data_IF_051699315789
#
_entry.id   IF_051699315789
#
_cell.length_a   1.000
_cell.length_b   1.000
_cell.length_c   1.000
_cell.angle_alpha   90.00
_cell.angle_beta   90.00
_cell.angle_gamma   90.00
#
_symmetry.space_group_name_H-M   'P 1'
#
loop_
_entity.id
_entity.type
_entity.pdbx_description
1 polymer ?
#
# COMPACT_ATOMS: atom_id res chain seq x y z
N UNK A 1 46.07 -49.51 18.81
CA UNK A 1 44.70 -49.34 18.95
C UNK A 1 44.16 -48.16 18.98
N UNK A 2 44.94 -47.02 19.21
CA UNK A 2 44.40 -45.74 19.92
C UNK A 2 44.15 -44.77 18.35
N UNK A 3 44.84 -44.98 17.37
CA UNK A 3 44.74 -43.61 16.40
C UNK A 3 43.77 -43.98 15.00
N UNK A 4 43.08 -45.53 14.98
CA UNK A 4 41.33 -45.79 15.06
C UNK A 4 40.57 -45.27 14.93
N UNK A 5 40.39 -44.88 16.30
CA UNK A 5 39.67 -44.38 17.40
C UNK A 5 39.55 -43.04 16.94
N UNK A 6 40.67 -42.26 17.04
CA UNK A 6 40.68 -40.82 17.06
C UNK A 6 39.96 -40.56 15.31
N UNK A 7 40.65 -41.97 14.53
CA UNK A 7 40.37 -41.48 12.92
C UNK A 7 38.50 -41.40 13.03
N UNK A 8 38.30 -42.28 13.45
CA UNK A 8 36.36 -42.46 13.62
C UNK A 8 35.76 -41.51 14.13
N UNK A 9 36.24 -40.89 15.21
CA UNK A 9 35.47 -39.92 16.05
C UNK A 9 35.87 -38.62 15.36
N UNK A 10 36.65 -38.22 14.28
CA UNK A 10 36.97 -37.08 13.67
C UNK A 10 35.94 -37.32 12.48
N UNK A 11 36.02 -38.69 11.38
CA UNK A 11 34.38 -39.00 10.50
C UNK A 11 33.00 -38.57 10.78
N UNK A 12 32.70 -38.95 12.38
CA UNK A 12 31.57 -39.09 12.71
C UNK A 12 31.14 -37.44 13.38
N UNK A 13 32.12 -37.02 13.44
CA UNK A 13 31.76 -35.41 13.76
C UNK A 13 31.70 -34.51 12.47
N UNK A 14 32.82 -35.14 11.68
CA UNK A 14 32.44 -34.16 10.08
C UNK A 14 31.02 -34.82 9.83
N UNK A 15 30.59 -35.88 9.86
CA UNK A 15 28.86 -36.32 9.24
C UNK A 15 27.91 -35.67 10.07
N UNK A 16 28.42 -34.95 11.47
CA UNK A 16 27.27 -34.33 12.28
C UNK A 16 27.30 -32.88 11.87
N UNK A 17 27.40 -32.59 10.94
CA UNK A 17 27.21 -31.06 10.29
C UNK A 17 26.04 -31.49 9.71
N UNK A 18 24.55 -30.47 11.06
CA UNK A 18 23.67 -30.74 10.20
C UNK A 18 22.89 -30.60 9.10
N UNK A 19 22.72 -31.49 8.48
CA UNK A 19 22.01 -31.35 6.38
C UNK A 19 20.68 -30.72 6.80
N UNK A 20 21.28 -29.25 7.10
CA UNK A 20 20.47 -28.16 6.32
C UNK A 20 19.17 -28.91 5.14
N UNK A 21 18.24 -29.64 5.14
CA UNK A 21 17.32 -30.27 4.06
C UNK A 21 16.58 -28.76 3.64
N UNK A 22 17.17 -28.94 2.01
CA UNK A 22 17.15 -27.63 1.66
C UNK A 22 15.17 -27.51 0.65
N UNK A 23 14.82 -26.14 1.40
CA UNK A 23 13.32 -26.56 1.48
C UNK A 23 12.89 -26.00 0.15
N UNK A 24 13.71 -26.07 -0.60
CA UNK A 24 13.95 -26.21 -2.38
C UNK A 24 14.86 -25.56 -2.62
N UNK A 25 15.69 -25.94 -4.06
CA UNK A 25 16.35 -25.45 -4.58
C UNK A 25 16.71 -23.95 -4.50
N UNK A 26 15.98 -23.27 -4.28
CA UNK A 26 16.04 -21.71 -4.42
C UNK A 26 16.02 -21.36 -2.74
N UNK A 27 15.73 -21.68 -1.71
CA UNK A 27 15.70 -21.80 -0.06
C UNK A 27 16.76 -22.43 0.57
N UNK A 28 17.29 -21.29 1.14
CA UNK A 28 18.28 -21.53 2.13
C UNK A 28 17.64 -22.02 3.74
N UNK A 29 18.06 -22.52 4.90
CA UNK A 29 17.85 -21.89 6.34
C UNK A 29 19.11 -22.26 7.19
N UNK A 30 19.14 -20.72 7.53
CA UNK A 30 20.05 -20.37 8.72
C UNK A 30 19.13 -20.55 9.84
N UNK A 31 19.45 -20.53 11.07
CA UNK A 31 19.35 -20.09 12.22
C UNK A 31 17.59 -19.87 12.48
N UNK A 32 16.82 -20.53 11.82
CA UNK A 32 15.70 -20.18 11.88
C UNK A 32 15.39 -19.47 10.84
N UNK A 33 15.77 -18.86 9.85
CA UNK A 33 15.65 -17.69 9.11
C UNK A 33 15.64 -18.34 7.52
N UNK A 34 14.75 -18.28 7.25
CA UNK A 34 14.83 -18.55 5.24
C UNK A 34 14.67 -18.04 4.86
N UNK A 35 15.48 -18.14 3.47
CA UNK A 35 15.88 -17.16 2.56
C UNK A 35 15.95 -18.23 0.97
N UNK A 36 15.04 -17.28 0.65
CA UNK A 36 14.59 -18.05 -0.46
C UNK A 36 15.38 -16.39 -2.00
N UNK A 37 15.86 -17.10 -2.72
CA UNK A 37 16.18 -16.52 -4.36
C UNK A 37 16.18 -17.25 -5.56
N UNK A 38 15.40 -16.62 -6.03
CA UNK A 38 14.99 -17.19 -7.48
C UNK A 38 16.23 -16.88 -8.79
N UNK A 39 16.75 -17.47 -9.03
CA UNK A 39 17.32 -17.19 -10.63
C UNK A 39 16.02 -16.22 -11.79
N UNK A 40 16.72 -15.39 -11.79
CA UNK A 40 15.47 -13.98 -12.99
C UNK A 40 15.13 -15.26 -14.11
N UNK A 41 13.75 -14.90 -13.96
CA UNK A 41 12.62 -15.41 -14.80
C UNK A 41 11.94 -16.39 -14.39
N UNK A 42 12.38 -17.09 -12.80
CA UNK A 42 11.58 -18.01 -12.02
C UNK A 42 10.42 -17.84 -11.49
N UNK A 43 9.45 -18.92 -11.58
CA UNK A 43 8.20 -18.69 -10.79
C UNK A 43 8.19 -19.55 -9.46
N UNK A 44 8.48 -18.73 -8.01
CA UNK A 44 8.68 -19.47 -6.72
C UNK A 44 7.02 -19.69 -6.30
N UNK A 45 7.17 -20.89 -5.76
CA UNK A 45 5.80 -21.44 -4.91
C UNK A 45 6.72 -21.67 -3.28
N UNK A 46 6.45 -21.00 -2.18
CA UNK A 46 6.05 -21.48 -1.34
C UNK A 46 6.22 -22.99 -1.12
N UNK A 47 7.67 -23.52 -0.63
CA UNK A 47 6.81 -24.84 -0.42
C UNK A 47 5.91 -25.36 0.23
N UNK A 48 4.71 -26.00 0.49
CA UNK A 48 3.89 -26.57 1.64
C UNK A 48 4.10 -27.80 2.61
N UNK A 49 5.35 -28.58 2.48
CA UNK A 49 5.61 -29.62 3.17
C UNK A 49 6.65 -29.29 4.09
N UNK A 50 7.09 -28.15 3.82
CA UNK A 50 8.30 -27.79 4.85
C UNK A 50 7.77 -27.55 6.10
N UNK A 51 8.27 -27.84 7.24
CA UNK A 51 7.58 -27.21 8.76
C UNK A 51 8.36 -26.34 8.84
N UNK A 52 7.65 -24.83 9.07
CA UNK A 52 7.74 -23.93 9.29
C UNK A 52 7.81 -23.32 10.68
N UNK A 53 7.00 -24.07 11.87
CA UNK A 53 6.65 -24.30 12.92
C UNK A 53 7.92 -22.91 13.85
N UNK A 54 9.44 -23.55 13.68
CA UNK A 54 10.39 -22.85 14.59
C UNK A 54 10.97 -21.66 13.48
N UNK A 55 10.45 -21.46 12.21
CA UNK A 55 10.96 -20.19 11.28
C UNK A 55 10.32 -18.68 12.21
N UNK A 56 11.64 -17.90 11.64
CA UNK A 56 11.27 -16.83 12.93
C UNK A 56 11.29 -15.36 11.55
N UNK A 57 11.62 -15.76 10.30
CA UNK A 57 12.05 -14.98 9.49
C UNK A 57 11.92 -15.71 7.91
N UNK A 58 11.01 -15.42 6.88
CA UNK A 58 10.84 -15.53 5.38
C UNK A 58 11.35 -14.19 4.98
N UNK A 59 12.46 -14.36 3.89
CA UNK A 59 12.82 -13.35 2.80
C UNK A 59 12.79 -14.34 1.41
N UNK A 60 12.03 -13.79 0.62
CA UNK A 60 12.02 -14.04 -0.79
C UNK A 60 12.18 -12.90 -2.10
N UNK A 61 13.44 -13.48 -2.84
CA UNK A 61 13.89 -12.48 -4.07
C UNK A 61 13.82 -12.59 -5.18
N UNK A 62 13.95 -11.92 -5.71
CA UNK A 62 14.36 -12.23 -7.51
C UNK A 62 13.39 -12.76 -8.57
N UNK A 63 12.77 -13.16 -8.37
CA UNK A 63 11.48 -13.72 -9.09
C UNK A 63 10.73 -13.31 -9.90
N UNK A 64 10.16 -14.17 -10.96
CA UNK A 64 9.32 -13.58 -12.23
C UNK A 64 8.18 -13.56 -11.01
N UNK A 65 7.48 -14.17 -10.91
CA UNK A 65 6.19 -14.35 -9.61
C UNK A 65 7.02 -15.03 -8.69
N UNK A 66 6.42 -14.65 -7.83
CA UNK A 66 6.39 -15.09 -6.43
C UNK A 66 4.85 -15.31 -5.99
N UNK A 67 4.25 -16.81 -5.55
CA UNK A 67 2.98 -17.34 -5.18
C UNK A 67 3.01 -17.70 -3.62
N UNK A 68 2.64 -16.97 -3.08
CA UNK A 68 2.41 -17.42 -1.28
C UNK A 68 0.93 -17.67 -1.02
N UNK A 69 0.96 -19.08 -0.67
CA UNK A 69 -0.69 -19.60 -0.88
C UNK A 69 -0.88 -20.25 0.53
N UNK A 70 -2.34 -20.12 0.97
CA UNK A 70 -2.19 -21.21 1.80
C UNK A 70 -2.16 -22.45 1.19
N UNK A 71 -2.16 -23.18 3.24
CA UNK A 71 -2.15 -23.30 4.30
C UNK A 71 -0.10 -23.12 4.99
N UNK A 72 0.16 -22.67 3.76
CA UNK A 72 2.01 -22.97 4.09
C UNK A 72 2.44 -22.14 4.95
N UNK A 73 2.25 -21.11 5.75
CA UNK A 73 2.75 -20.51 7.02
C UNK A 73 1.74 -20.88 8.17
N UNK A 74 0.87 -21.95 8.34
CA UNK A 74 -0.16 -21.74 9.26
C UNK A 74 0.47 -22.18 10.75
N UNK A 75 1.24 -22.96 10.82
CA UNK A 75 2.20 -23.52 11.60
C UNK A 75 3.32 -22.53 11.65
N UNK A 76 3.27 -21.59 11.33
CA UNK A 76 4.83 -20.66 11.56
C UNK A 76 4.43 -19.43 13.04
N UNK A 77 4.20 -20.04 14.07
CA UNK A 77 4.10 -19.27 14.95
C UNK A 77 4.31 -18.49 15.72
N UNK A 78 6.16 -18.73 15.11
CA UNK A 78 7.48 -17.74 15.65
C UNK A 78 7.88 -16.99 14.52
N UNK A 79 7.09 -16.83 13.40
CA UNK A 79 7.29 -15.85 12.68
C UNK A 79 6.78 -14.25 13.00
N UNK A 80 8.22 -13.60 12.70
CA UNK A 80 8.52 -12.46 12.94
C UNK A 80 8.77 -11.46 11.69
N UNK A 81 9.25 -11.62 10.25
CA UNK A 81 9.51 -10.99 9.80
C UNK A 81 9.15 -12.00 7.87
N UNK A 82 8.41 -10.94 7.38
CA UNK A 82 8.43 -11.16 6.17
C UNK A 82 8.56 -10.40 5.27
N UNK A 83 9.49 -10.81 4.11
CA UNK A 83 10.10 -9.68 3.04
C UNK A 83 10.10 -10.01 1.81
N UNK A 84 9.31 -9.64 1.08
CA UNK A 84 9.41 -9.78 -0.25
C UNK A 84 9.83 -8.95 -1.00
N UNK A 85 10.95 -9.44 -2.06
CA UNK A 85 11.61 -8.03 -2.94
C UNK A 85 11.65 -8.43 -4.32
N UNK A 86 12.11 -7.60 -4.98
CA UNK A 86 12.56 -7.55 -6.54
C UNK A 86 11.77 -8.65 -7.30
N UNK A 87 10.29 -8.71 -7.40
CA UNK A 87 9.45 -9.38 -7.84
C UNK A 87 8.93 -9.32 -9.57
N UNK A 88 9.89 -9.23 -10.71
CA UNK A 88 9.76 -8.45 -11.65
C UNK A 88 8.04 -8.84 -12.77
N UNK A 89 7.27 -9.63 -12.45
CA UNK A 89 6.08 -10.04 -12.83
C UNK A 89 4.76 -9.47 -11.65
N UNK A 90 4.62 -10.68 -11.24
CA UNK A 90 3.64 -10.64 -10.14
C UNK A 90 3.67 -10.99 -9.14
N UNK A 91 3.08 -11.05 -7.66
CA UNK A 91 3.10 -11.27 -6.32
C UNK A 91 1.90 -11.73 -6.39
N UNK A 92 1.64 -12.74 -5.93
CA UNK A 92 0.20 -13.33 -5.43
C UNK A 92 0.40 -13.64 -3.42
N UNK A 93 -0.33 -13.26 -2.72
CA UNK A 93 -0.62 -13.15 -1.76
C UNK A 93 -1.57 -13.48 -0.78
N UNK A 94 -1.95 -14.65 -0.39
CA UNK A 94 -3.41 -15.85 0.20
C UNK A 94 -2.58 -16.65 1.28
N UNK A 95 -2.01 -16.08 2.34
CA UNK A 95 -1.23 -16.72 3.25
C UNK A 95 -2.14 -16.53 4.79
N UNK A 96 -2.14 -17.47 5.49
CA UNK A 96 -2.37 -17.63 6.52
C UNK A 96 -0.97 -17.70 7.47
N UNK A 97 -1.13 -16.89 8.52
CA UNK A 97 -0.01 -17.07 9.26
C UNK A 97 -0.43 -17.55 10.84
N UNK A 98 0.13 -18.66 11.14
CA UNK A 98 0.42 -18.67 12.45
C UNK A 98 0.13 -18.03 13.40
N UNK A 99 1.63 -16.89 13.34
CA UNK A 99 1.88 -15.83 14.43
C UNK A 99 0.76 -14.99 14.50
N UNK A 100 0.40 -14.36 15.32
CA UNK A 100 -0.19 -13.35 15.66
C UNK A 100 0.64 -12.05 15.67
N UNK A 101 1.38 -11.54 15.25
CA UNK A 101 2.06 -10.71 15.64
C UNK A 101 3.47 -10.87 14.82
N UNK A 102 3.59 -9.66 14.20
CA UNK A 102 4.90 -9.57 12.97
C UNK A 102 5.26 -8.42 13.18
N UNK A 103 6.48 -8.18 13.37
CA UNK A 103 7.55 -7.08 13.77
C UNK A 103 7.73 -5.88 12.37
N UNK A 104 8.10 -7.33 11.07
CA UNK A 104 8.21 -6.57 10.12
C UNK A 104 7.69 -7.00 8.60
N UNK A 105 6.23 -6.36 7.80
CA UNK A 105 6.33 -7.20 6.76
C UNK A 105 6.41 -5.91 5.27
N UNK A 106 7.42 -6.53 4.67
CA UNK A 106 8.09 -5.44 3.37
C UNK A 106 7.51 -6.24 2.40
N UNK A 107 7.10 -5.32 1.35
CA UNK A 107 6.89 -5.39 -0.57
C UNK A 107 7.79 -4.70 -0.85
N UNK A 108 8.82 -4.86 -1.77
CA UNK A 108 9.53 -3.89 -2.16
C UNK A 108 9.84 -3.92 -3.71
N UNK A 109 9.43 -3.09 -4.59
CA UNK A 109 10.43 -3.16 -5.94
C UNK A 109 9.14 -4.88 -6.46
N UNK A 110 7.93 -4.70 -6.53
CA UNK A 110 6.80 -5.81 -6.88
C UNK A 110 6.37 -4.71 -8.15
N UNK A 111 6.67 -5.58 -9.52
CA UNK A 111 6.20 -5.00 -10.67
C UNK A 111 4.57 -4.69 -10.46
N UNK A 112 3.67 -5.84 -9.70
CA UNK A 112 2.23 -5.92 -9.68
C UNK A 112 1.68 -7.07 -8.64
N UNK A 113 1.37 -6.65 -7.55
CA UNK A 113 0.28 -7.52 -6.57
C UNK A 113 -1.08 -7.03 -7.00
N UNK A 114 -1.75 -8.19 -7.90
CA UNK A 114 -3.04 -8.31 -7.98
C UNK A 114 -4.47 -7.74 -7.06
N UNK A 115 -3.95 -8.16 -5.62
CA UNK A 115 -5.01 -8.52 -4.81
C UNK A 115 -4.19 -8.52 -3.51
N UNK A 116 -4.87 -7.15 -2.86
CA UNK A 116 -4.64 -7.89 -1.19
C UNK A 116 -5.87 -7.98 -0.81
N UNK A 117 -6.69 -8.67 -0.42
CA UNK A 117 -7.75 -9.15 0.11
C UNK A 117 -8.10 -8.55 1.34
N UNK A 118 -9.25 -8.65 1.56
CA UNK A 118 -10.08 -8.68 3.15
C UNK A 118 -9.23 -9.36 3.94
N UNK A 119 -8.60 -10.14 3.90
CA UNK A 119 -7.85 -11.74 4.68
C UNK A 119 -6.66 -11.61 4.57
N UNK A 120 -6.11 -10.44 3.80
CA UNK A 120 -4.19 -10.53 3.39
C UNK A 120 -3.96 -10.85 5.08
N UNK A 121 -4.20 -9.90 5.83
CA UNK A 121 -3.94 -9.80 7.27
C UNK A 121 -4.61 -10.15 8.32
N UNK A 122 -5.65 -11.42 7.83
CA UNK A 122 -6.57 -11.52 9.13
C UNK A 122 -5.86 -12.57 9.70
N UNK A 123 -6.17 -12.85 11.25
CA UNK A 123 -5.28 -13.93 12.45
C UNK A 123 -4.10 -12.45 12.77
N UNK A 124 -3.27 -11.60 12.19
CA UNK A 124 -2.58 -10.91 12.84
C UNK A 124 -3.21 -9.61 13.79
N UNK A 125 -2.86 -9.83 15.12
CA UNK A 125 -3.23 -9.02 15.96
C UNK A 125 -2.19 -7.52 16.23
N UNK A 126 -0.95 -7.82 15.19
CA UNK A 126 -0.66 -6.62 15.56
C UNK A 126 0.77 -7.04 14.72
N UNK A 127 0.89 -5.99 13.74
CA UNK A 127 1.91 -5.47 12.83
C UNK A 127 3.03 -4.44 13.11
N UNK A 128 3.99 -4.39 13.46
CA UNK A 128 5.26 -3.16 13.95
C UNK A 128 5.21 -2.54 13.07
N UNK A 129 5.83 -3.08 11.32
CA UNK A 129 5.77 -2.16 10.39
C UNK A 129 5.63 -2.86 9.08
N UNK A 130 4.38 -2.28 8.28
CA UNK A 130 4.17 -2.41 7.15
C UNK A 130 4.49 -1.18 5.93
N UNK A 131 5.21 -2.29 4.92
CA UNK A 131 6.05 -1.70 4.09
C UNK A 131 5.41 -1.92 2.77
N UNK A 132 5.66 -1.04 1.90
CA UNK A 132 5.29 -1.11 0.41
C UNK A 132 5.91 0.40 -0.09
N UNK A 133 7.08 -0.20 -1.17
CA UNK A 133 7.67 0.57 -1.65
C UNK A 133 7.74 -0.04 -3.12
N UNK A 134 7.88 1.08 -4.31
CA UNK A 134 7.77 0.92 -5.48
C UNK A 134 6.99 -0.64 -6.12
N UNK A 135 5.68 -0.22 -5.85
CA UNK A 135 4.68 -1.35 -6.49
C UNK A 135 4.19 -0.98 -7.15
N UNK A 136 2.89 -1.72 -8.10
CA UNK A 136 1.49 -1.41 -8.23
C UNK A 136 1.06 -2.60 -7.83
N UNK A 137 0.04 -2.07 -7.20
CA UNK A 137 -1.32 -2.63 -6.72
C UNK A 137 -2.48 -2.91 -7.49
N UNK A 138 -3.34 -3.61 -8.03
CA UNK A 138 -4.16 -3.65 -9.24
C UNK A 138 -5.40 -3.12 -7.93
N UNK A 139 -5.72 -4.11 -6.95
CA UNK A 139 -7.26 -3.81 -5.89
C UNK A 139 -6.56 -4.01 -4.39
N UNK A 140 -7.26 -3.40 -3.59
CA UNK A 140 -6.78 -3.14 -2.73
C UNK A 140 -8.14 -2.97 -1.57
N UNK A 141 -8.57 -4.38 -0.59
CA UNK A 141 -9.70 -4.55 0.03
C UNK A 141 -9.78 -4.46 1.34
N UNK A 142 -8.38 -4.55 2.04
CA UNK A 142 -8.06 -4.41 3.25
C UNK A 142 -8.80 -3.63 4.59
N UNK A 143 -9.48 -3.77 5.40
CA UNK A 143 -9.87 -3.20 6.81
C UNK A 143 -9.37 -3.71 7.95
N UNK A 144 -7.99 -3.11 8.43
CA UNK A 144 -7.60 -3.14 9.19
C UNK A 144 -8.31 -3.28 10.66
N UNK A 145 -9.34 -4.20 10.74
CA UNK A 145 -10.39 -3.74 12.27
C UNK A 145 -9.77 -4.08 13.44
N UNK A 146 -9.38 -5.49 13.13
CA UNK A 146 -8.70 -5.92 14.24
C UNK A 146 -6.90 -6.40 14.49
N UNK A 147 -6.70 -5.75 13.59
CA UNK A 147 -4.82 -5.71 13.28
C UNK A 147 -4.80 -3.98 13.79
N UNK A 148 -3.72 -4.18 14.98
CA UNK A 148 -2.65 -2.72 15.14
C UNK A 148 -1.82 -2.85 13.92
N UNK A 149 -1.82 -1.76 13.47
CA UNK A 149 -0.72 -1.36 12.56
C UNK A 149 0.19 -0.32 13.08
N UNK A 150 1.14 -0.56 13.92
CA UNK A 150 2.01 0.21 14.26
C UNK A 150 2.98 1.34 13.89
N UNK A 151 3.00 1.24 12.29
CA UNK A 151 4.17 1.74 11.21
C UNK A 151 3.26 1.45 10.22
N UNK A 152 2.98 2.22 9.11
CA UNK A 152 2.83 2.28 7.76
C UNK A 152 3.29 2.70 6.81
N UNK A 153 3.86 2.42 5.67
CA UNK A 153 4.97 3.35 5.27
C UNK A 153 4.38 2.84 3.28
N UNK A 154 4.27 3.47 2.55
CA UNK A 154 4.08 3.29 1.34
C UNK A 154 4.67 4.86 0.58
N UNK A 155 5.96 4.01 -0.37
CA UNK A 155 6.61 5.25 -1.36
C UNK A 155 6.68 4.73 -2.84
N UNK A 156 6.37 5.38 -3.47
CA UNK A 156 5.97 5.34 -4.93
C UNK A 156 5.04 3.95 -5.38
N UNK A 157 3.59 3.88 -4.78
CA UNK A 157 2.74 2.70 -4.62
C UNK A 157 1.67 3.38 -5.36
N UNK A 158 1.45 2.86 -6.37
CA UNK A 158 -0.15 3.13 -7.48
C UNK A 158 -0.94 1.86 -6.77
N UNK A 159 -2.37 2.63 -6.13
CA UNK A 159 -3.28 1.28 -5.82
C UNK A 159 -4.22 1.54 -7.19
N UNK A 160 -4.46 0.94 -7.67
CA UNK A 160 -5.48 1.08 -9.08
C UNK A 160 -7.20 1.05 -9.17
N UNK A 161 -7.52 0.12 -7.63
CA UNK A 161 -8.82 0.12 -7.03
C UNK A 161 -8.86 0.20 -5.58
N UNK A 162 -9.33 1.06 -4.86
CA UNK A 162 -9.24 1.05 -3.56
C UNK A 162 -10.64 0.66 -2.98
N UNK A 163 -10.82 -0.24 -2.39
CA UNK A 163 -12.23 -0.95 -1.94
C UNK A 163 -11.97 -0.86 -0.36
N UNK A 164 -11.12 -1.19 -0.13
CA UNK A 164 -10.53 -1.03 2.00
C UNK A 164 -9.86 0.03 1.79
N UNK A 165 -9.10 0.22 3.03
CA UNK A 165 -8.02 0.73 3.69
C UNK A 165 -8.15 1.91 4.57
N UNK A 166 -8.61 0.81 5.76
CA UNK A 166 -9.14 1.61 6.93
C UNK A 166 -8.85 0.93 7.85
N UNK A 167 -8.08 2.01 9.13
CA UNK A 167 -7.53 1.50 10.05
C UNK A 167 -8.74 1.77 11.93
N UNK A 168 -8.76 1.23 12.54
CA UNK A 168 -9.71 0.73 13.95
C UNK A 168 -8.93 1.47 15.13
N UNK A 169 -7.51 0.74 14.96
CA UNK A 169 -6.58 1.36 16.15
C UNK A 169 -5.68 2.25 15.68
N UNK A 170 -5.46 2.61 16.85
CA UNK A 170 -4.15 3.96 16.42
C UNK A 170 -3.15 4.10 16.48
N UNK A 171 -2.13 3.34 15.07
CA UNK A 171 -0.73 3.42 15.18
C UNK A 171 0.13 4.49 15.70
N UNK A 172 1.29 4.61 15.61
CA UNK A 172 2.14 4.90 15.79
C UNK A 172 2.89 6.46 14.37
N UNK A 173 3.01 5.96 13.31
CA UNK A 173 3.43 6.55 11.83
C UNK A 173 3.04 6.19 11.34
N UNK A 174 2.04 7.10 9.93
CA UNK A 174 1.42 6.82 8.92
C UNK A 174 2.46 7.67 8.15
N UNK A 175 3.31 7.10 7.13
CA UNK A 175 4.30 7.47 5.88
C UNK A 175 3.30 7.37 4.42
N UNK A 176 2.99 8.07 4.02
CA UNK A 176 2.39 7.92 2.02
C UNK A 176 3.38 8.91 1.30
N UNK A 177 4.34 8.33 -0.13
CA UNK A 177 5.07 9.56 0.04
C UNK A 177 4.90 9.01 -1.82
N UNK A 178 4.67 10.10 -2.83
CA UNK A 178 5.06 9.99 -4.20
C UNK A 178 3.74 8.68 -4.41
N UNK A 179 2.94 8.84 -3.79
CA UNK A 179 1.75 7.48 -3.86
C UNK A 179 0.06 7.97 -4.73
N UNK A 180 -0.28 7.05 -5.71
CA UNK A 180 -1.49 6.97 -6.12
C UNK A 180 -2.71 6.28 -5.64
N UNK A 181 -3.70 6.90 -5.23
CA UNK A 181 -4.58 5.75 -5.15
C UNK A 181 -6.32 6.44 -5.89
N UNK A 182 -6.55 5.49 -6.83
CA UNK A 182 -7.38 5.30 -8.06
C UNK A 182 -8.82 4.97 -7.65
N UNK A 183 -9.66 5.52 -8.15
CA UNK A 183 -10.59 4.08 -8.29
C UNK A 183 -11.12 3.75 -6.63
N UNK A 184 -11.22 4.59 -5.60
CA UNK A 184 -11.67 5.06 -4.21
C UNK A 184 -13.09 4.88 -4.09
N UNK A 185 -13.36 3.70 -3.93
CA UNK A 185 -15.01 3.74 -3.99
C UNK A 185 -15.50 3.54 -2.24
N UNK A 186 -14.80 3.77 -1.67
CA UNK A 186 -15.40 3.61 -0.06
C UNK A 186 -14.81 5.02 0.95
N UNK A 187 -15.31 5.16 1.94
CA UNK A 187 -14.38 6.24 2.86
C UNK A 187 -13.45 5.63 3.37
N UNK A 188 -11.75 6.12 3.69
CA UNK A 188 -10.51 5.69 3.83
C UNK A 188 -10.78 6.75 5.11
N UNK A 189 -10.19 6.16 6.40
CA UNK A 189 -9.33 6.62 7.70
C UNK A 189 -8.58 5.95 7.90
N UNK A 190 -7.50 7.13 8.56
CA UNK A 190 -6.36 6.81 8.93
C UNK A 190 -6.21 7.13 10.34
N UNK A 191 -6.32 6.57 11.15
CA UNK A 191 -5.95 6.49 12.49
C UNK A 191 -4.40 6.49 13.45
N UNK A 192 -3.52 7.52 13.32
CA UNK A 192 -2.36 7.65 13.17
C UNK A 192 -1.61 8.80 14.17
N UNK A 193 -0.32 8.54 15.39
CA UNK A 193 0.09 9.66 16.08
C UNK A 193 0.50 10.18 15.14
N UNK A 194 1.78 10.51 14.21
CA UNK A 194 2.29 10.72 12.99
C UNK A 194 1.88 11.04 11.82
N UNK A 195 1.11 11.47 11.11
CA UNK A 195 0.67 11.30 9.90
C UNK A 195 1.58 12.34 8.60
N UNK A 196 2.12 11.71 7.27
CA UNK A 196 2.66 12.15 6.64
C UNK A 196 2.81 11.89 5.41
N UNK A 197 1.53 12.75 4.89
CA UNK A 197 1.29 12.48 3.33
C UNK A 197 2.00 13.91 2.28
N UNK A 198 2.74 13.16 1.23
CA UNK A 198 3.53 14.53 0.58
C UNK A 198 3.51 13.73 -1.00
N UNK A 199 3.42 14.68 -1.85
CA UNK A 199 3.44 14.11 -3.49
C UNK A 199 2.15 12.97 -3.74
N UNK A 200 1.56 12.47 -3.03
CA UNK A 200 -0.04 11.71 -3.14
C UNK A 200 -0.91 12.35 -3.54
N UNK A 201 -1.82 11.63 -4.97
CA UNK A 201 -2.95 11.93 -5.40
C UNK A 201 -4.18 10.62 -4.86
N UNK A 202 -4.97 11.24 -4.56
CA UNK A 202 -5.85 10.69 -4.61
C UNK A 202 -6.90 10.87 -5.12
N UNK A 203 -8.03 9.82 -5.50
CA UNK A 203 -9.16 9.88 -6.61
C UNK A 203 -10.27 9.40 -6.13
N UNK A 204 -11.26 9.31 -6.03
CA UNK A 204 -12.63 8.86 -5.68
C UNK A 204 -13.76 8.84 -6.63
N UNK A 205 -14.22 7.43 -7.18
CA UNK A 205 -15.11 7.30 -8.18
C UNK A 205 -16.45 8.40 -8.30
N UNK A 206 -16.64 8.65 -6.69
CA UNK A 206 -17.94 9.65 -6.65
C UNK A 206 -17.13 10.26 -5.23
N UNK A 207 -18.32 11.35 -5.12
CA UNK A 207 -17.85 11.95 -3.58
C UNK A 207 -17.78 11.67 -2.74
N UNK A 208 -16.43 11.09 -1.96
CA UNK A 208 -16.55 10.61 -0.74
C UNK A 208 -15.75 11.76 0.22
N UNK A 209 -15.07 10.80 1.46
CA UNK A 209 -14.24 11.51 2.84
C UNK A 209 -13.58 10.53 2.98
N UNK A 210 -12.24 11.52 2.96
CA UNK A 210 -10.67 10.79 3.71
C UNK A 210 -10.88 11.41 5.15
N UNK A 211 -10.82 11.14 6.00
CA UNK A 211 -10.51 11.16 7.53
C UNK A 211 -9.16 10.57 8.25
N UNK A 212 -8.52 11.30 8.62
CA UNK A 212 -7.22 11.72 9.47
C UNK A 212 -7.23 12.21 10.78
N UNK A 213 -7.22 11.26 11.38
CA UNK A 213 -7.23 11.17 13.27
C UNK A 213 -5.66 10.85 13.53
N UNK A 214 -4.91 12.09 14.28
CA UNK A 214 -3.82 12.29 14.49
C UNK A 214 -3.18 13.31 15.81
N UNK A 215 -2.26 13.11 16.13
CA UNK A 215 -1.55 14.39 16.78
C UNK A 215 -0.94 15.21 15.92
N UNK A 216 -0.05 14.94 15.09
CA UNK A 216 0.57 15.72 13.96
C UNK A 216 0.34 15.37 12.91
N UNK A 217 0.14 16.21 11.84
CA UNK A 217 -0.88 15.75 10.75
C UNK A 217 0.11 16.64 9.56
N UNK A 218 1.11 16.26 8.39
CA UNK A 218 2.08 16.92 7.81
C UNK A 218 1.29 16.18 6.05
N UNK A 219 0.97 17.79 5.37
CA UNK A 219 0.05 17.14 3.97
C UNK A 219 0.63 17.58 3.17
N UNK A 220 1.76 17.78 2.36
CA UNK A 220 2.23 18.67 1.29
C UNK A 220 1.69 18.04 -0.07
N UNK A 221 1.86 19.01 -0.73
CA UNK A 221 2.10 19.06 -2.63
C UNK A 221 0.53 18.07 -3.24
N UNK A 222 -0.42 17.70 -2.03
CA UNK A 222 -1.20 16.27 -2.54
C UNK A 222 -2.53 16.87 -3.92
N UNK A 223 -2.67 16.07 -4.44
CA UNK A 223 -4.22 16.34 -5.20
C UNK A 223 -5.50 15.13 -4.91
N UNK A 224 -6.00 15.90 -5.03
CA UNK A 224 -7.48 15.88 -4.38
C UNK A 224 -8.51 15.60 -5.52
N UNK A 225 -9.50 14.46 -5.90
CA UNK A 225 -9.98 14.46 -7.08
C UNK A 225 -11.56 13.91 -6.21
N UNK A 226 -12.58 14.51 -5.94
CA UNK A 226 -13.98 14.39 -5.45
C UNK A 226 -13.82 13.98 -3.96
N UNK A 227 -13.10 14.20 -3.02
CA UNK A 227 -12.67 13.98 -2.16
C UNK A 227 -12.82 15.38 -0.84
N UNK A 228 -13.44 14.74 -0.39
CA UNK A 228 -13.62 16.02 1.28
C UNK A 228 -12.08 15.36 2.29
N UNK A 229 -11.45 16.19 2.46
CA UNK A 229 -10.04 15.62 3.71
C UNK A 229 -10.71 16.05 4.55
N UNK A 230 -10.88 15.50 5.36
CA UNK A 230 -11.02 15.97 7.38
C UNK A 230 -9.74 15.47 8.02
N UNK A 231 -9.20 16.03 8.52
CA UNK A 231 -7.82 15.87 9.32
C UNK A 231 -8.26 16.83 10.38
N UNK A 232 -8.15 16.05 11.76
CA UNK A 232 -8.59 16.20 12.95
C UNK A 232 -7.09 16.20 13.58
N UNK A 233 -6.21 16.86 14.10
CA UNK A 233 -4.71 16.68 14.78
C UNK A 233 -4.95 17.21 16.31
N UNK A 234 -4.60 16.67 16.93
CA UNK A 234 -4.55 17.35 18.85
C UNK A 234 -3.62 18.26 18.83
N UNK A 235 -2.39 18.27 18.44
CA UNK A 235 -1.40 19.39 18.54
C UNK A 235 -1.21 20.43 17.32
N UNK A 236 -0.75 19.90 15.86
CA UNK A 236 -0.28 20.16 14.60
C UNK A 236 -1.14 19.88 13.50
N UNK A 237 -1.39 20.75 12.88
CA UNK A 237 -1.85 20.65 10.91
C UNK A 237 -0.31 21.75 10.19
N UNK A 238 0.23 20.78 9.53
CA UNK A 238 1.12 21.62 8.49
C UNK A 238 0.38 21.20 7.14
N UNK A 239 -0.14 21.80 6.37
CA UNK A 239 -0.80 21.42 5.50
C UNK A 239 -0.31 22.35 4.14
N UNK A 240 0.56 22.21 3.19
CA UNK A 240 0.56 22.49 1.40
C UNK A 240 0.74 22.44 0.20
N UNK A 241 0.50 23.07 -0.27
CA UNK A 241 0.72 22.85 -1.63
C UNK A 241 -1.08 21.57 -2.20
N UNK A 242 -1.81 21.78 -1.65
CA UNK A 242 -3.06 20.85 -2.05
C UNK A 242 -3.77 20.89 -2.87
N UNK A 243 -3.96 20.43 -4.03
CA UNK A 243 -4.34 21.03 -5.24
C UNK A 243 -5.93 20.02 -4.94
N UNK A 244 -7.08 20.39 -5.30
CA UNK A 244 -8.32 19.80 -5.48
C UNK A 244 -8.86 19.54 -6.96
N UNK A 245 -9.59 18.74 -7.29
CA UNK A 245 -10.73 19.14 -8.28
C UNK A 245 -11.79 18.49 -7.97
N UNK A 246 -13.01 18.87 -9.20
CA UNK A 246 -14.71 18.60 -8.50
C UNK A 246 -15.03 18.67 -7.64
N UNK A 247 -15.38 18.00 -6.22
CA UNK A 247 -16.34 18.49 -5.52
C UNK A 247 -15.32 18.39 -4.19
N UNK A 248 -13.57 18.64 -4.49
CA UNK A 248 -12.63 18.39 -2.81
C UNK A 248 -13.18 19.28 -2.27
N UNK A 249 -12.88 19.47 -0.79
CA UNK A 249 -12.78 20.53 -0.02
C UNK A 249 -11.74 19.62 1.47
N UNK A 250 -11.58 20.60 1.92
CA UNK A 250 -10.57 20.54 3.26
C UNK A 250 -11.18 20.75 4.91
N UNK A 251 -11.20 20.12 5.36
CA UNK A 251 -11.89 20.63 6.92
C UNK A 251 -10.92 20.18 7.92
N UNK A 252 -10.60 21.06 8.42
CA UNK A 252 -8.92 20.96 9.53
C UNK A 252 -9.37 21.51 10.81
N UNK A 253 -9.09 20.36 11.68
CA UNK A 253 -9.53 20.46 13.19
C UNK A 253 -8.21 20.04 13.94
N UNK A 254 -7.77 21.72 14.88
CA UNK A 254 -6.26 21.41 15.28
C UNK A 254 -6.22 22.35 16.69
N UNK A 255 -5.34 22.45 17.49
CA UNK A 255 -5.01 23.62 18.65
C UNK A 255 -4.17 24.35 17.55
N UNK A 256 -3.41 24.20 16.47
CA UNK A 256 -2.35 24.93 15.82
C UNK A 256 -2.52 24.23 13.87
N UNK A 257 -2.76 25.35 13.32
CA UNK A 257 -2.77 25.01 12.04
C UNK A 257 -2.45 26.18 11.33
N UNK A 258 -1.31 25.35 10.36
CA UNK A 258 -0.41 25.92 9.37
C UNK A 258 -1.05 25.84 8.06
N UNK A 259 -1.78 26.48 7.31
CA UNK A 259 -2.38 25.98 6.07
C UNK A 259 -2.26 27.22 4.95
N UNK A 260 -0.98 26.61 3.52
CA UNK A 260 -0.42 27.50 2.63
C UNK A 260 -0.38 27.05 1.84
N UNK A 261 -0.52 27.93 0.81
CA UNK A 261 -1.04 27.63 -0.77
C UNK A 261 -1.11 26.27 -1.71
N UNK A 262 -2.63 26.01 -0.82
CA UNK A 262 -3.88 25.10 -0.69
C UNK A 262 -4.27 25.72 -2.11
N UNK A 263 -5.25 24.82 -3.17
CA UNK A 263 -6.15 25.35 -3.89
C UNK A 263 -7.32 24.04 -4.21
N UNK A 264 -8.65 24.92 -4.03
CA UNK A 264 -9.79 23.97 -3.50
C UNK A 264 -10.94 24.62 -4.29
N UNK A 265 -11.95 23.86 -5.09
CA UNK A 265 -13.30 24.32 -4.80
C UNK A 265 -14.25 24.48 -4.29
N UNK A 266 -14.44 23.70 -3.19
CA UNK A 266 -15.43 23.70 -2.20
C UNK A 266 -14.77 24.31 -1.31
N UNK A 267 -14.23 25.04 -0.65
CA UNK A 267 -13.40 25.40 0.51
C UNK A 267 -12.04 24.80 0.85
N UNK A 268 -12.43 25.59 1.92
CA UNK A 268 -10.92 25.03 3.56
C UNK A 268 -11.92 25.55 4.63
N UNK A 269 -12.41 24.70 5.70
CA UNK A 269 -12.67 24.79 6.65
C UNK A 269 -11.52 25.14 7.95
N UNK A 270 -11.34 25.85 8.93
CA UNK A 270 -10.86 25.51 9.67
C UNK A 270 -11.59 25.44 11.05
N UNK A 271 -11.58 24.89 11.95
CA UNK A 271 -12.12 24.54 13.22
C UNK A 271 -11.37 24.51 14.05
N UNK A 272 -11.08 24.95 15.60
CA UNK A 272 -10.30 24.57 16.95
C UNK A 272 -10.92 23.51 17.30
N UNK A 273 -9.72 22.93 17.88
CA UNK A 273 -9.80 21.58 18.83
C UNK A 273 -10.56 22.07 19.89
N UNK A 274 -11.88 21.60 20.65
CA UNK A 274 -12.22 21.88 21.91
C UNK A 274 -11.71 21.70 22.64
N UNK A 275 -10.52 20.89 22.75
CA UNK A 275 -9.72 20.11 24.00
C UNK A 275 -8.87 21.26 24.68
N UNK A 276 -8.34 22.17 24.24
CA UNK A 276 -7.04 23.00 24.95
C UNK A 276 -7.95 24.92 25.01
N UNK A 277 -8.15 25.29 25.98
CA UNK A 277 -7.90 26.45 26.24
C UNK A 277 -6.97 27.71 25.65
N UNK A 278 -6.22 27.10 25.50
CA UNK A 278 -4.48 27.97 25.17
C UNK A 278 -4.62 27.25 23.37
N UNK A 279 -5.69 28.32 22.52
CA UNK A 279 -5.15 27.82 21.37
C UNK A 279 -4.48 29.08 20.36
N UNK A 280 -3.23 28.17 19.62
CA UNK A 280 -2.78 29.34 18.58
C UNK A 280 -3.36 29.74 17.85
N UNK A 281 -3.24 30.84 16.88
CA UNK A 281 -4.13 30.88 15.60
C UNK A 281 -3.57 30.29 14.52
N UNK A 282 -4.74 29.79 14.00
CA UNK A 282 -4.53 29.38 12.07
C UNK A 282 -3.50 30.45 11.46
N UNK A 283 -2.63 29.98 11.29
CA UNK A 283 -1.73 30.42 10.37
C UNK A 283 -2.02 30.18 8.76
N UNK A 284 -2.70 31.02 7.95
CA UNK A 284 -3.26 31.00 6.21
C UNK A 284 -2.65 32.05 5.71
N UNK A 285 -2.05 31.56 4.39
CA UNK A 285 -1.64 32.25 3.19
C UNK A 285 -1.92 31.78 1.91
N UNK A 286 -1.96 32.59 0.77
CA UNK A 286 -2.42 32.25 -0.31
C UNK A 286 -2.96 31.10 -1.06
N UNK A 287 -4.16 30.18 -0.07
CA UNK A 287 -5.03 30.34 0.08
C UNK A 287 -5.84 30.05 -1.00
N UNK A 288 -6.09 29.15 -2.40
CA UNK A 288 -7.12 29.73 -3.32
C UNK A 288 -8.69 28.95 -3.53
N UNK A 289 -9.84 29.54 -3.48
CA UNK A 289 -10.95 28.82 -3.64
C UNK A 289 -11.27 29.05 -5.50
N UNK A 290 -11.24 28.08 -5.86
CA UNK A 290 -11.26 27.59 -7.41
C UNK A 290 -12.79 27.96 -7.81
N UNK A 291 -13.06 28.54 -8.98
CA UNK A 291 -14.52 28.88 -9.69
C UNK A 291 -14.79 27.49 -10.18
N UNK A 292 -16.22 27.66 -10.33
CA UNK A 292 -16.91 26.26 -11.12
C UNK A 292 -15.65 24.87 -11.09
N UNK A 293 -15.72 24.56 -10.01
CA UNK A 293 -15.01 23.15 -9.89
C UNK A 293 -13.63 23.04 -10.24
N UNK A 294 -13.21 23.83 -11.00
CA UNK A 294 -11.90 23.03 -11.99
C UNK A 294 -10.79 24.24 -11.23
N UNK A 295 -9.92 23.76 -10.54
CA UNK A 295 -8.13 24.41 -10.20
C UNK A 295 -7.23 24.09 -11.00
N UNK A 296 -7.35 22.93 -12.10
CA UNK A 296 -6.59 22.69 -13.02
C UNK A 296 -5.45 21.88 -12.08
N UNK A 297 -5.87 20.81 -11.32
CA UNK A 297 -4.59 19.93 -10.79
C UNK A 297 -4.40 19.31 -11.58
N UNK A 298 -3.13 18.68 -11.25
CA UNK A 298 -2.05 17.91 -12.00
C UNK A 298 -2.93 16.53 -11.81
N UNK A 299 -3.36 16.22 -13.29
CA UNK A 299 -3.89 14.81 -13.77
C UNK A 299 -2.98 13.63 -13.35
N UNK A 300 -3.74 12.79 -12.70
CA UNK A 300 -2.85 11.27 -12.50
C UNK A 300 -2.43 10.72 -13.97
N UNK A 301 -1.37 9.96 -13.93
CA UNK A 301 -1.07 8.92 -15.55
C UNK A 301 -2.03 8.27 -15.90
N UNK A 302 -3.18 8.34 -15.01
CA UNK A 302 -4.14 7.07 -15.93
C UNK A 302 -5.07 8.01 -16.34
N UNK A 303 -5.19 9.41 -15.90
CA UNK A 303 -6.40 10.38 -16.87
C UNK A 303 -5.81 10.69 -18.09
N UNK A 304 -4.43 10.50 -18.22
CA UNK A 304 -4.24 11.14 -19.57
C UNK A 304 -4.52 10.14 -21.12
N UNK A 305 -5.67 9.65 -20.60
CA UNK A 305 -6.12 8.60 -21.89
C UNK A 305 -7.40 8.58 -21.85
N UNK A 306 -7.92 9.72 -22.28
CA UNK A 306 -9.25 9.90 -23.05
C UNK A 306 -10.18 11.32 -24.08
N UNK A 307 -9.17 12.08 -24.00
CA UNK A 307 -9.21 13.40 -24.43
C UNK A 307 -8.28 13.27 -26.47
N UNK A 308 -8.77 12.43 -26.81
CA UNK A 308 -7.95 12.07 -28.67
C UNK A 308 -8.24 10.84 -28.97
N UNK A 309 -9.69 9.95 -28.73
CA UNK A 309 -9.42 8.84 -29.87
C UNK A 309 -10.97 8.66 -30.05
N UNK A 310 -12.46 9.06 -29.47
CA UNK A 310 -13.58 8.69 -30.33
C UNK A 310 -14.34 9.43 -31.22
N UNK A 311 -14.07 10.53 -32.05
CA UNK A 311 -14.55 10.78 -33.22
C UNK A 311 -13.91 10.43 -34.14
N UNK A 312 -13.12 9.71 -34.34
CA UNK A 312 -12.77 8.88 -35.72
C UNK A 312 -13.40 7.46 -35.91
N UNK A 313 -13.31 6.75 -34.53
CA UNK A 313 -13.88 5.71 -35.10
C UNK A 313 -15.54 5.38 -34.98
N UNK A 314 -16.04 6.58 -34.52
CA UNK A 314 -17.55 6.91 -35.08
C UNK A 314 -18.04 7.46 -36.48
N UNK A 315 -17.01 7.87 -36.96
CA UNK A 315 -17.35 8.86 -38.55
C UNK A 315 -16.60 7.34 -39.56
N UNK A 316 -16.51 6.21 -38.74
CA UNK A 316 -15.64 5.05 -39.71
C UNK A 316 -17.04 4.18 -39.58
N UNK A 317 -17.53 4.32 -38.56
CA UNK A 317 -18.79 2.97 -38.41
C UNK A 317 -20.56 3.80 -39.29
N UNK A 318 -20.26 5.46 -39.41
CA UNK A 318 -21.23 5.81 -39.67
C UNK A 318 -21.09 5.72 -41.80
N UNK A 319 -19.42 5.88 -41.46
CA UNK A 319 -19.30 5.52 -42.90
C UNK A 319 -19.56 4.28 -43.76
N UNK A 320 -18.82 3.26 -43.15
CA UNK A 320 -19.34 1.76 -43.03
C UNK A 320 -21.13 1.41 -43.07
N UNK A 321 -21.58 2.01 -42.76
CA UNK A 321 -23.30 1.72 -42.30
C UNK A 321 -23.72 2.18 -43.88
N UNK A 322 -23.55 3.51 -44.19
CA UNK A 322 -23.70 4.10 -45.32
C UNK A 322 -23.45 3.80 -46.77
N UNK A 323 -22.30 3.13 -47.18
CA UNK A 323 -21.79 2.04 -47.58
C UNK A 323 -22.50 1.09 -47.94
N UNK A 324 -22.61 0.26 -46.71
CA UNK A 324 -24.03 -0.95 -46.85
C UNK A 324 -25.36 -0.49 -47.57
N UNK A 325 -25.97 0.55 -46.80
CA UNK A 325 -26.86 1.31 -47.65
C UNK A 325 -27.36 1.07 -48.69
N UNK A 326 -26.05 1.80 -49.77
CA UNK A 326 -26.19 2.00 -51.28
C UNK A 326 -26.30 0.69 -52.07
N UNK A 327 -25.41 -0.31 -51.63
CA UNK A 327 -24.88 -1.37 -52.54
C UNK A 327 -26.15 -2.44 -52.66
N UNK A 328 -27.51 -2.28 -51.98
CA UNK A 328 -29.00 -3.04 -52.01
C UNK A 328 -29.94 -1.70 -52.95
N UNK A 329 -29.22 -1.89 -53.84
CA UNK A 329 -29.91 -1.13 -55.23
C UNK A 329 -30.29 -2.08 -56.03
N UNK A 330 -30.87 -2.59 -56.96
CA UNK A 330 -30.63 -2.99 -58.31
C UNK A 330 -31.09 -2.03 -59.66
#
# INVERSE_FOLDING_TARGET
MSNIKAILATVLALLSTAVAHPISRECEVEQNQITCQCDRNQDFYLPGEHNYTNATSLSISSCSTARLLFPHLSEAIHMRQLIVQNISDELIIEVLFGTRNISRFELVNIKKIPLISHEAFNGFQNIGRLEIRNAFVERFEEHFVETNVNELVLVNVTIAHVEGFNFMEKGKNLEIINCEFRNISTTLKFYFSNVKIVNSTFEMQKKGTISIDSDYALLENNVLFNISMEVFASNLIKISGTCGDGTSSLRLESNNTESIRNRLPSGINYSLSKRNNESEPVVQYDNVICIAGNCKCPKTSGQNGSEGMTSSLKIFFIWLTYMTLKCNVV
#
